data_IF_261377020190
#
_entry.id   IF_261377020190
#
_cell.length_a   1.000
_cell.length_b   1.000
_cell.length_c   1.000
_cell.angle_alpha   90.00
_cell.angle_beta   90.00
_cell.angle_gamma   90.00
#
_symmetry.space_group_name_H-M   'P 1'
#
loop_
_entity.id
_entity.type
_entity.pdbx_description
1 polymer ?
#
# COMPACT_ATOMS: atom_id res chain seq x y z
N UNK A 1 21.86 -11.00 -2.94
CA UNK A 1 22.37 -10.54 -1.39
C UNK A 1 23.90 -9.62 -1.78
N UNK A 2 23.12 -8.22 -1.07
CA UNK A 2 24.27 -7.26 -1.56
C UNK A 2 25.78 -7.51 -1.20
N UNK A 3 26.66 -7.64 -1.69
CA UNK A 3 27.91 -8.18 -1.80
C UNK A 3 28.81 -7.19 -0.96
N UNK A 4 28.46 -6.40 -0.10
CA UNK A 4 29.02 -5.45 0.94
C UNK A 4 28.59 -6.70 2.28
N UNK A 5 27.71 -7.23 2.76
CA UNK A 5 28.01 -7.80 3.87
C UNK A 5 28.53 -8.87 4.41
N UNK A 6 29.53 -9.17 5.39
CA UNK A 6 30.07 -10.15 5.81
C UNK A 6 29.29 -11.58 5.79
N UNK A 7 29.71 -12.85 5.91
CA UNK A 7 28.76 -13.95 6.33
C UNK A 7 28.46 -14.25 7.76
N UNK A 8 28.21 -13.20 8.31
CA UNK A 8 27.70 -13.51 9.58
C UNK A 8 26.47 -11.91 9.43
N UNK A 9 26.69 -11.36 8.10
CA UNK A 9 25.66 -10.50 8.42
C UNK A 9 24.28 -10.59 7.22
N UNK A 10 22.99 -11.22 7.36
CA UNK A 10 22.09 -11.29 6.75
C UNK A 10 20.71 -10.45 6.58
N UNK A 11 20.35 -10.21 5.62
CA UNK A 11 18.92 -9.70 5.57
C UNK A 11 17.82 -10.65 4.96
N UNK A 12 16.63 -11.31 5.73
CA UNK A 12 16.16 -12.09 5.30
C UNK A 12 14.69 -11.32 4.05
N UNK A 13 14.71 -11.46 3.06
CA UNK A 13 13.96 -10.55 2.22
C UNK A 13 12.29 -11.13 2.80
N UNK A 14 11.70 -10.06 2.69
CA UNK A 14 10.15 -10.11 2.56
C UNK A 14 9.70 -11.28 1.51
N UNK A 15 8.63 -12.03 1.52
CA UNK A 15 8.03 -12.58 0.48
C UNK A 15 7.84 -11.66 -1.03
N UNK A 16 8.71 -12.21 -1.87
CA UNK A 16 8.96 -11.25 -3.20
C UNK A 16 8.50 -11.90 -4.32
N UNK A 17 7.53 -10.55 -5.02
CA UNK A 17 7.11 -11.46 -6.23
C UNK A 17 7.66 -11.10 -7.33
N UNK A 18 8.11 -12.20 -8.21
CA UNK A 18 8.80 -11.73 -9.68
C UNK A 18 8.20 -11.38 -10.34
N UNK A 19 8.96 -9.92 -10.63
CA UNK A 19 8.57 -9.53 -11.87
C UNK A 19 9.02 -9.95 -13.30
N UNK A 20 8.25 -9.73 -14.08
CA UNK A 20 9.17 -9.84 -15.47
C UNK A 20 9.75 -8.70 -15.84
N UNK A 21 11.41 -8.25 -15.81
CA UNK A 21 12.17 -7.44 -16.23
C UNK A 21 11.46 -6.38 -17.60
N UNK A 22 11.12 -7.19 -18.61
CA UNK A 22 10.30 -6.81 -19.70
C UNK A 22 9.13 -6.30 -19.48
N UNK A 23 8.42 -6.44 -18.65
CA UNK A 23 7.05 -5.69 -17.91
C UNK A 23 7.89 -4.45 -17.51
N UNK A 24 8.66 -3.80 -16.40
CA UNK A 24 9.38 -3.59 -16.04
C UNK A 24 10.04 -2.03 -16.78
N UNK A 25 11.23 -2.80 -17.29
CA UNK A 25 11.60 -2.17 -18.47
C UNK A 25 10.93 -1.23 -19.59
N UNK A 26 9.69 -2.13 -20.03
CA UNK A 26 8.49 -1.39 -20.56
C UNK A 26 7.90 0.29 -19.74
N UNK A 27 7.20 -0.32 -18.88
CA UNK A 27 6.75 0.43 -18.09
C UNK A 27 7.53 1.64 -17.84
N UNK A 28 9.03 1.45 -17.21
CA UNK A 28 9.95 2.27 -16.82
C UNK A 28 10.02 3.54 -17.50
N UNK A 29 10.57 3.07 -19.23
CA UNK A 29 10.55 3.47 -19.83
C UNK A 29 9.14 4.49 -20.46
N UNK A 30 8.09 4.08 -20.56
CA UNK A 30 6.61 4.83 -20.93
C UNK A 30 6.83 6.12 -19.92
N UNK A 31 6.90 5.77 -18.37
CA UNK A 31 7.19 6.69 -17.51
C UNK A 31 7.92 7.99 -17.51
N UNK A 32 9.33 7.30 -18.24
CA UNK A 32 10.08 8.49 -18.83
C UNK A 32 10.33 8.98 -19.38
N UNK A 33 9.03 8.54 -20.57
CA UNK A 33 8.31 9.59 -22.13
C UNK A 33 7.75 10.26 -21.49
N UNK A 34 7.05 9.96 -20.52
CA UNK A 34 5.19 10.31 -20.20
C UNK A 34 4.52 10.21 -21.47
N UNK A 35 4.36 8.71 -22.00
CA UNK A 35 3.90 7.97 -22.74
C UNK A 35 2.56 7.24 -22.71
N UNK A 36 1.59 7.09 -23.03
CA UNK A 36 0.56 6.60 -22.50
C UNK A 36 0.38 4.77 -22.74
N UNK A 37 0.26 3.85 -22.08
CA UNK A 37 -0.13 2.96 -22.07
C UNK A 37 -1.64 1.91 -22.52
N UNK A 38 -1.51 1.21 -23.45
CA UNK A 38 -2.85 0.42 -23.58
C UNK A 38 -2.33 -0.83 -22.63
N UNK A 39 -3.62 -1.65 -21.72
CA UNK A 39 -2.70 -2.58 -20.85
C UNK A 39 -3.92 -3.31 -20.33
N UNK A 40 -3.72 -4.74 -20.47
CA UNK A 40 -4.36 -5.83 -20.19
C UNK A 40 -4.10 -6.47 -18.99
N UNK A 41 -5.16 -6.04 -17.58
CA UNK A 41 -4.41 -6.00 -15.79
C UNK A 41 -5.54 -7.07 -15.66
N UNK A 42 -4.85 -7.91 -14.68
CA UNK A 42 -5.74 -9.04 -13.71
C UNK A 42 -5.84 -8.12 -12.64
N UNK A 43 -6.98 -8.04 -11.97
CA UNK A 43 -7.17 -7.19 -10.23
C UNK A 43 -6.87 -9.05 -9.50
N UNK A 44 -7.06 -8.43 -8.37
CA UNK A 44 -6.48 -9.62 -6.72
C UNK A 44 -7.33 -11.00 -7.01
N UNK A 45 -9.20 -11.01 -7.52
CA UNK A 45 -10.00 -11.45 -7.40
C UNK A 45 -9.93 -12.34 -8.75
N UNK A 46 -8.62 -11.76 -9.68
CA UNK A 46 -9.08 -12.42 -11.09
C UNK A 46 -9.53 -11.99 -12.17
N UNK A 47 -10.53 -10.93 -11.62
CA UNK A 47 -10.83 -9.86 -13.14
C UNK A 47 -9.66 -9.90 -14.09
N UNK A 48 -10.03 -9.73 -15.69
CA UNK A 48 -9.34 -9.02 -16.48
C UNK A 48 -9.77 -7.88 -17.01
N UNK A 49 -9.22 -6.83 -17.02
CA UNK A 49 -9.88 -5.69 -17.93
C UNK A 49 -8.77 -4.85 -18.78
N UNK A 50 -9.37 -4.56 -19.72
CA UNK A 50 -8.33 -3.75 -20.41
C UNK A 50 -7.98 -1.96 -19.74
N UNK A 51 -7.21 -1.18 -19.59
CA UNK A 51 -6.93 0.13 -19.50
C UNK A 51 -6.48 1.11 -20.14
N UNK A 52 -6.73 2.13 -20.17
CA UNK A 52 -5.60 3.32 -20.82
C UNK A 52 -5.21 3.89 -19.86
N UNK A 53 -3.63 4.26 -19.57
CA UNK A 53 -3.21 4.42 -18.40
C UNK A 53 -2.11 5.53 -18.56
N UNK A 54 -1.86 6.77 -17.91
CA UNK A 54 -0.92 7.45 -17.77
C UNK A 54 0.37 7.08 -16.74
N UNK A 55 1.29 6.09 -17.30
CA UNK A 55 2.24 6.05 -16.03
C UNK A 55 3.31 7.03 -15.24
N UNK A 56 2.70 7.41 -13.80
CA UNK A 56 3.20 8.59 -13.16
C UNK A 56 4.83 8.25 -12.71
N UNK A 57 4.77 7.11 -12.06
CA UNK A 57 5.83 6.93 -11.24
C UNK A 57 6.09 5.16 -11.08
N UNK A 58 6.76 4.53 -10.53
CA UNK A 58 7.21 3.32 -10.68
C UNK A 58 7.93 3.69 -9.03
N UNK A 59 7.51 2.58 -7.73
CA UNK A 59 7.88 2.33 -6.43
C UNK A 59 7.43 0.86 -6.08
N UNK A 60 8.99 0.47 -5.27
CA UNK A 60 8.63 -0.26 -4.59
C UNK A 60 8.59 -0.49 -3.19
N UNK A 61 7.74 -1.78 -2.70
CA UNK A 61 7.05 -1.81 -1.38
C UNK A 61 6.39 -3.45 -1.20
N UNK A 62 6.88 -3.67 -0.48
CA UNK A 62 6.25 -5.09 0.57
C UNK A 62 6.84 -5.87 -0.37
N UNK A 63 8.04 -6.25 -0.97
CA UNK A 63 8.74 -7.07 -1.67
C UNK A 63 7.97 -7.03 -3.22
N UNK A 64 7.26 -6.27 -3.05
CA UNK A 64 6.50 -6.01 -4.90
C UNK A 64 6.60 -4.55 -5.85
N UNK A 65 6.60 -4.40 -6.96
CA UNK A 65 6.82 -3.00 -7.53
C UNK A 65 5.26 -2.74 -8.01
N UNK A 66 4.74 -1.86 -7.81
CA UNK A 66 3.60 -0.91 -8.23
C UNK A 66 4.15 0.27 -9.44
N UNK A 67 3.20 0.23 -10.31
CA UNK A 67 2.85 1.62 -11.01
C UNK A 67 1.73 2.42 -10.59
N UNK A 68 1.75 4.04 -10.56
CA UNK A 68 0.86 4.69 -10.42
C UNK A 68 0.75 5.39 -11.71
N UNK A 69 -0.67 5.41 -11.80
CA UNK A 69 -0.79 6.07 -13.15
C UNK A 69 -2.37 6.47 -13.24
N UNK A 70 -2.53 7.82 -14.11
CA UNK A 70 -3.97 7.96 -14.02
C UNK A 70 -4.68 7.10 -14.88
N UNK A 71 -5.23 6.87 -14.10
CA UNK A 71 -6.80 5.86 -14.86
C UNK A 71 -7.67 6.72 -15.94
N UNK A 72 -7.63 6.76 -17.40
CA UNK A 72 -8.44 7.76 -18.20
C UNK A 72 -9.77 7.59 -17.72
N UNK A 73 -9.88 5.89 -17.52
CA UNK A 73 -11.57 5.71 -17.71
C UNK A 73 -12.40 6.20 -16.06
N UNK A 74 -11.45 6.24 -15.18
CA UNK A 74 -11.86 6.75 -13.92
C UNK A 74 -11.76 7.72 -13.25
N UNK A 75 -10.65 9.04 -14.47
CA UNK A 75 -10.60 10.00 -13.83
C UNK A 75 -10.15 10.21 -12.65
N UNK A 76 -8.84 9.34 -12.32
CA UNK A 76 -8.10 9.75 -11.64
C UNK A 76 -6.27 8.74 -10.99
N UNK A 77 -6.09 8.87 -10.17
CA UNK A 77 -5.08 7.82 -10.35
C UNK A 77 -4.75 6.68 -9.14
N UNK A 78 -4.71 5.85 -10.00
CA UNK A 78 -4.82 4.46 -9.18
C UNK A 78 -3.21 4.03 -9.46
N UNK A 79 -2.97 3.13 -8.24
CA UNK A 79 -1.43 1.95 -8.16
C UNK A 79 -2.31 0.81 -8.67
N UNK A 80 -0.99 0.22 -9.62
CA UNK A 80 -1.37 -1.22 -10.07
C UNK A 80 0.04 -2.09 -9.73
N UNK A 81 -0.35 -3.24 -9.43
CA UNK A 81 1.01 -3.86 -8.82
C UNK A 81 1.53 -4.29 -10.61
N UNK A 82 3.08 -4.15 -10.24
CA UNK A 82 3.49 -5.10 -12.23
C UNK A 82 3.40 -6.23 -12.32
N UNK A 83 3.48 -7.06 -11.38
CA UNK A 83 2.88 -8.62 -11.35
C UNK A 83 1.67 -9.07 -12.25
N UNK A 84 0.91 -7.99 -11.99
CA UNK A 84 -0.66 -8.19 -12.75
C UNK A 84 -0.84 -7.71 -14.16
N UNK A 85 0.05 -7.11 -14.75
CA UNK A 85 0.01 -6.85 -16.13
C UNK A 85 0.15 -7.82 -16.50
N UNK A 86 -1.00 -8.64 -17.85
CA UNK A 86 -0.93 -9.42 -18.61
C UNK A 86 -0.30 -9.46 -19.86
N UNK A 87 -0.86 -7.90 -20.69
CA UNK A 87 -0.11 -7.34 -21.46
C UNK A 87 -0.05 -5.62 -21.55
N UNK A 88 0.80 -5.20 -22.12
CA UNK A 88 1.17 -3.75 -22.13
C UNK A 88 1.82 -3.07 -23.52
N UNK A 89 0.95 -2.25 -24.31
CA UNK A 89 1.37 -1.86 -25.11
C UNK A 89 1.58 -0.37 -25.33
N UNK A 90 2.69 0.43 -25.65
CA UNK A 90 2.78 1.90 -25.34
C UNK A 90 2.05 2.08 -26.63
N UNK A 91 1.51 3.51 -26.74
CA UNK A 91 0.54 3.78 -27.59
C UNK A 91 0.88 4.93 -28.62
N UNK A 92 2.46 5.69 -28.09
CA UNK A 92 2.73 6.77 -28.81
C UNK A 92 2.36 7.82 -28.53
N UNK A 93 1.55 7.93 -27.91
CA UNK A 93 0.64 9.03 -27.37
C UNK A 93 1.25 9.65 -26.24
N UNK A 94 1.59 11.08 -26.00
CA UNK A 94 2.02 11.57 -25.00
C UNK A 94 1.33 12.40 -24.06
N UNK A 95 1.50 12.47 -22.94
CA UNK A 95 0.42 13.15 -21.93
C UNK A 95 1.50 14.03 -20.93
N UNK A 96 0.83 14.79 -20.18
CA UNK A 96 1.19 15.85 -19.50
C UNK A 96 0.90 15.70 -17.90
N UNK A 97 1.99 15.26 -17.14
CA UNK A 97 1.59 15.02 -15.63
C UNK A 97 0.92 15.98 -14.71
N UNK A 98 -0.40 15.54 -14.22
CA UNK A 98 -1.36 16.88 -13.17
C UNK A 98 0.45 17.73 -12.48
N UNK A 99 0.12 18.61 -13.02
CA UNK A 99 1.32 20.08 -12.03
C UNK A 99 1.15 19.36 -9.82
N UNK A 100 -0.10 19.22 -9.39
CA UNK A 100 -0.41 18.53 -7.93
C UNK A 100 0.47 17.62 -7.83
N UNK A 101 0.74 16.23 -8.63
CA UNK A 101 0.65 15.15 -8.81
C UNK A 101 2.04 14.96 -7.91
N UNK A 102 2.35 14.55 -6.67
CA UNK A 102 3.84 14.71 -6.47
C UNK A 102 3.22 12.79 -5.67
N UNK A 103 4.72 12.05 -6.18
CA UNK A 103 4.32 10.17 -5.53
C UNK A 103 4.77 9.98 -3.82
N UNK A 104 5.49 11.01 -3.60
CA UNK A 104 6.18 11.77 -1.95
C UNK A 104 4.80 11.55 -1.46
N UNK A 105 4.00 12.94 -1.63
CA UNK A 105 2.71 13.08 -1.17
C UNK A 105 1.31 12.03 -0.99
N UNK A 106 1.58 11.28 -2.39
CA UNK A 106 0.65 9.95 -2.20
C UNK A 106 1.25 9.05 -1.42
N UNK A 107 2.46 8.55 -1.44
CA UNK A 107 2.70 7.59 -0.59
C UNK A 107 3.08 8.09 0.76
N UNK A 108 2.68 9.20 1.53
CA UNK A 108 3.15 9.82 2.72
C UNK A 108 1.29 9.72 3.48
N UNK A 109 0.24 9.45 2.30
CA UNK A 109 -0.77 9.68 2.86
C UNK A 109 -1.18 8.38 2.77
N UNK A 110 -1.26 7.48 2.22
CA UNK A 110 -0.95 6.18 2.08
C UNK A 110 -0.68 5.41 3.16
N UNK A 111 -1.23 4.14 3.88
CA UNK A 111 -1.19 2.87 5.24
C UNK A 111 -0.73 2.45 4.15
N UNK A 112 0.52 2.68 3.54
CA UNK A 112 1.15 1.40 2.55
C UNK A 112 0.51 1.97 1.23
N UNK A 113 0.36 1.31 -0.27
CA UNK A 113 0.71 1.63 -1.40
C UNK A 113 -0.45 2.17 -2.33
N UNK A 114 -2.13 1.57 -1.74
CA UNK A 114 -2.95 2.55 -1.76
C UNK A 114 -3.29 3.65 -1.65
N UNK A 115 -3.60 4.77 -2.42
CA UNK A 115 -3.72 6.25 -1.90
C UNK A 115 -5.62 6.18 -2.65
N UNK A 116 -5.33 7.68 -2.50
CA UNK A 116 -6.69 8.38 -3.53
C UNK A 116 -7.97 7.92 -2.76
N UNK A 117 -8.13 8.45 -1.30
CA UNK A 117 -9.48 8.19 -0.85
C UNK A 117 -9.37 9.63 0.12
N UNK A 118 -10.43 10.13 0.93
CA UNK A 118 -10.12 10.73 2.11
C UNK A 118 -9.89 10.84 3.22
N UNK A 119 -8.86 10.99 3.52
CA UNK A 119 -8.19 10.20 4.67
C UNK A 119 -8.99 10.42 5.92
N UNK A 120 -8.78 9.22 6.86
CA UNK A 120 -9.21 9.45 8.14
C UNK A 120 -8.38 9.32 9.19
N UNK A 121 -8.92 9.89 10.49
CA UNK A 121 -8.11 10.10 11.66
C UNK A 121 -8.02 8.76 12.47
N UNK A 122 -7.29 8.17 12.52
CA UNK A 122 -7.25 6.61 13.34
C UNK A 122 -7.09 6.95 14.45
N UNK A 123 -7.18 6.24 15.96
CA UNK A 123 -6.56 5.97 16.86
C UNK A 123 -6.77 4.64 17.57
N UNK A 124 -5.73 3.82 17.68
CA UNK A 124 -5.13 2.72 18.30
C UNK A 124 -5.07 2.50 19.51
N UNK A 125 -5.23 1.48 20.04
CA UNK A 125 -4.62 1.68 21.64
C UNK A 125 -4.31 -0.11 22.07
N UNK A 126 -2.79 -0.11 22.02
CA UNK A 126 -1.88 -1.45 22.11
C UNK A 126 -1.95 -1.66 23.66
N UNK A 127 -1.75 -2.88 23.84
CA UNK A 127 -2.01 -3.28 25.30
C UNK A 127 0.26 -2.96 25.50
N UNK A 128 0.30 -3.22 26.81
CA UNK A 128 1.64 -2.77 27.50
C UNK A 128 2.79 -3.68 26.44
N UNK A 129 2.62 -4.84 26.32
CA UNK A 129 3.11 -6.17 26.12
C UNK A 129 3.79 -5.47 24.64
N UNK A 130 2.89 -4.95 23.72
CA UNK A 130 3.35 -4.27 22.34
C UNK A 130 4.21 -2.67 22.43
N UNK A 131 3.53 -2.53 23.57
CA UNK A 131 4.24 -0.86 23.84
C UNK A 131 5.91 -0.62 23.06
N UNK A 132 6.73 -1.03 23.36
CA UNK A 132 8.07 -0.79 22.91
C UNK A 132 8.03 -0.80 21.04
N UNK A 133 7.70 -2.27 20.94
CA UNK A 133 7.72 -2.96 19.51
C UNK A 133 6.82 -1.76 18.48
N UNK A 134 5.71 -1.30 19.04
CA UNK A 134 4.93 -0.30 17.94
C UNK A 134 5.85 1.13 17.96
N UNK A 135 6.42 1.45 19.19
CA UNK A 135 6.47 2.69 19.16
C UNK A 135 7.92 3.26 18.42
N UNK A 136 9.01 1.49 18.71
CA UNK A 136 10.40 1.65 18.02
C UNK A 136 10.28 1.62 16.34
N UNK A 137 8.90 1.93 15.81
CA UNK A 137 9.08 1.24 14.06
C UNK A 137 8.14 2.58 13.22
N UNK A 138 8.66 2.94 12.29
CA UNK A 138 7.68 4.01 11.63
C UNK A 138 6.21 3.59 10.83
N UNK A 139 5.22 3.66 11.36
CA UNK A 139 4.34 2.74 10.68
C UNK A 139 3.39 3.20 9.17
N UNK A 140 3.38 4.45 9.76
CA UNK A 140 2.67 6.19 9.09
C UNK A 140 3.79 7.26 9.00
N UNK A 141 4.01 7.93 8.46
CA UNK A 141 4.55 9.62 8.46
C UNK A 141 3.45 10.13 9.55
N UNK A 142 2.81 10.13 9.56
CA UNK A 142 1.96 10.91 10.26
C UNK A 142 1.38 10.57 11.68
N UNK A 143 2.28 9.45 12.29
CA UNK A 143 1.95 8.63 13.34
C UNK A 143 2.48 9.46 14.44
N UNK A 144 1.42 9.52 16.03
CA UNK A 144 2.06 10.01 17.26
C UNK A 144 1.46 9.13 18.17
N UNK A 145 2.47 8.93 18.85
CA UNK A 145 2.76 7.95 20.27
C UNK A 145 2.27 8.91 21.26
N UNK A 146 1.13 8.29 22.14
CA UNK A 146 0.79 8.65 23.50
C UNK A 146 0.69 7.37 24.50
N UNK A 147 1.75 7.26 25.70
CA UNK A 147 2.05 6.16 26.57
C UNK A 147 0.86 6.77 27.92
N UNK A 148 -0.10 5.73 28.47
CA UNK A 148 -1.03 5.94 29.34
C UNK A 148 -0.58 5.71 30.24
N UNK A 149 -0.71 5.98 31.42
CA UNK A 149 -0.75 5.61 33.01
C UNK A 149 -0.62 3.81 32.99
N UNK A 150 -1.25 3.10 32.64
CA UNK A 150 -1.81 1.90 32.50
C UNK A 150 -0.12 1.06 31.96
N UNK A 151 0.38 1.59 31.25
CA UNK A 151 1.38 1.08 30.38
C UNK A 151 1.02 0.99 28.66
N UNK A 152 -0.23 1.05 28.21
CA UNK A 152 -0.70 0.86 27.03
C UNK A 152 -0.31 2.25 26.04
N UNK A 153 -0.61 1.90 25.00
CA UNK A 153 -0.41 2.97 24.07
C UNK A 153 -0.84 3.38 23.15
N UNK A 154 -1.53 4.16 22.89
CA UNK A 154 -1.82 5.27 21.85
C UNK A 154 -1.43 5.79 21.01
N UNK A 155 -1.41 4.79 19.31
CA UNK A 155 -1.01 5.44 18.19
C UNK A 155 -2.44 6.22 17.52
N UNK A 156 -2.04 7.22 17.00
CA UNK A 156 -2.75 8.21 16.20
C UNK A 156 -2.34 8.59 14.82
N UNK A 157 -2.99 8.44 14.16
CA UNK A 157 -2.51 8.87 12.67
C UNK A 157 -3.51 9.21 11.93
N UNK A 158 -3.43 9.96 10.66
CA UNK A 158 -3.85 10.11 9.54
C UNK A 158 -3.69 9.52 8.40
N UNK A 159 -4.31 8.99 7.65
CA UNK A 159 -4.23 7.74 6.99
C UNK A 159 -5.40 7.46 5.12
N UNK A 160 -5.25 7.46 4.25
CA UNK A 160 -6.73 6.81 3.31
C UNK A 160 -6.47 5.40 2.93
N UNK A 161 -5.24 4.55 3.65
CA UNK A 161 -5.02 2.91 3.10
C UNK A 161 -5.67 1.89 4.11
N UNK A 162 -6.94 2.75 3.66
CA UNK A 162 -8.12 1.66 4.66
C UNK A 162 -7.74 0.23 4.79
N UNK A 163 -7.36 -0.76 3.61
CA UNK A 163 -7.69 -1.79 3.44
C UNK A 163 -6.44 -2.69 4.05
N UNK A 164 -5.80 -2.10 3.50
CA UNK A 164 -4.12 -2.10 4.13
C UNK A 164 -3.88 -1.89 5.85
N UNK A 165 -4.47 -0.56 6.36
CA UNK A 165 -4.52 -0.61 7.72
C UNK A 165 -5.53 -1.59 8.66
N UNK A 166 -6.92 -2.06 7.47
CA UNK A 166 -7.37 -3.27 8.46
C UNK A 166 -6.88 -4.32 8.42
N UNK A 167 -5.93 -5.13 7.63
CA UNK A 167 -5.10 -6.11 7.33
C UNK A 167 -4.00 -6.20 8.91
N UNK A 168 -3.12 -4.54 8.84
CA UNK A 168 -2.30 -4.37 10.03
C UNK A 168 -3.04 -4.26 11.23
N UNK A 169 -4.15 -3.90 11.22
CA UNK A 169 -4.82 -4.14 12.34
C UNK A 169 -5.04 -5.40 12.99
N UNK A 170 -5.46 -5.95 12.08
CA UNK A 170 -6.37 -7.71 12.46
C UNK A 170 -4.63 -8.71 12.80
N UNK A 171 -3.65 -8.57 12.22
CA UNK A 171 -2.28 -8.87 12.55
C UNK A 171 -1.91 -8.88 13.96
N UNK A 172 -2.41 -7.71 14.41
CA UNK A 172 -1.86 -7.60 16.15
C UNK A 172 -3.20 -7.90 16.65
N UNK A 173 -3.84 -8.23 16.84
CA UNK A 173 -5.09 -8.77 17.09
C UNK A 173 -5.38 -10.13 17.73
N UNK A 174 -5.64 -10.36 19.53
CA UNK A 174 -6.61 -9.15 19.71
C UNK A 174 -5.64 -7.94 21.01
N UNK A 175 -4.27 -8.24 20.45
CA UNK A 175 -3.51 -6.89 21.21
C UNK A 175 -3.45 -5.37 21.16
N UNK A 176 -4.77 -5.26 19.93
CA UNK A 176 -5.13 -3.71 19.40
C UNK A 176 -6.46 -3.20 19.66
N UNK A 177 -6.71 -2.62 19.93
CA UNK A 177 -8.24 -1.83 20.08
C UNK A 177 -8.30 -0.77 19.59
N UNK A 178 -9.43 -0.67 18.52
CA UNK A 178 -9.65 0.68 17.63
C UNK A 178 -10.31 1.55 18.72
N UNK A 179 -9.76 2.03 18.66
CA UNK A 179 -11.07 3.15 19.75
C UNK A 179 -11.60 4.40 18.45
N UNK A 180 -11.26 4.64 17.23
CA UNK A 180 -11.84 5.69 16.05
C UNK A 180 -10.75 5.48 14.80
N UNK A 181 -11.84 5.08 13.65
CA UNK A 181 -13.03 5.98 13.65
C UNK A 181 -14.13 4.46 13.93
N UNK A 182 -15.47 5.28 14.39
CA UNK A 182 -16.74 3.57 14.35
C UNK A 182 -16.68 2.62 13.17
N UNK A 183 -16.31 3.30 11.97
CA UNK A 183 -16.77 2.56 10.86
C UNK A 183 -15.03 1.57 10.78
N UNK A 184 -14.01 2.22 11.21
CA UNK A 184 -12.91 1.01 11.27
C UNK A 184 -13.27 0.21 12.44
N UNK A 185 -13.69 0.33 13.59
CA UNK A 185 -13.92 -0.66 14.49
C UNK A 185 -14.68 -1.80 14.27
N UNK A 186 -16.30 -1.30 13.48
CA UNK A 186 -17.47 -2.25 12.92
C UNK A 186 -16.65 -2.97 11.54
N UNK A 187 -15.81 -2.12 10.60
CA UNK A 187 -14.89 -3.30 9.68
C UNK A 187 -14.16 -4.51 10.31
N UNK A 188 -13.34 -4.33 11.40
CA UNK A 188 -12.85 -4.67 12.18
C UNK A 188 -13.74 -5.98 12.56
N UNK A 189 -14.84 -5.76 13.34
CA UNK A 189 -15.52 -6.59 14.03
C UNK A 189 -15.97 -7.25 13.37
N UNK A 190 -16.53 -6.72 11.53
CA UNK A 190 -17.22 -8.29 10.76
C UNK A 190 -15.98 -8.79 10.09
N UNK A 191 -14.66 -8.37 9.95
CA UNK A 191 -14.13 -9.48 9.76
C UNK A 191 -13.23 -10.13 10.85
N UNK A 192 -13.65 -10.26 12.10
CA UNK A 192 -13.39 -11.31 12.97
C UNK A 192 -14.49 -11.82 12.35
N UNK A 193 -15.64 -11.74 12.41
CA UNK A 193 -16.76 -12.67 12.89
C UNK A 193 -16.75 -13.93 11.45
N UNK A 194 -16.72 -12.98 10.32
CA UNK A 194 -16.93 -13.61 9.40
C UNK A 194 -15.51 -14.77 9.12
N UNK A 195 -14.38 -14.37 9.84
CA UNK A 195 -13.24 -15.39 10.12
C UNK A 195 -13.35 -16.53 10.80
N UNK A 196 -14.15 -16.03 12.58
CA UNK A 196 -14.54 -17.12 12.79
C UNK A 196 -15.30 -18.22 12.65
N UNK A 197 -16.58 -17.67 11.33
CA UNK A 197 -17.42 -18.43 10.68
C UNK A 197 -16.94 -19.56 10.13
N UNK A 198 -15.74 -18.84 9.29
CA UNK A 198 -15.26 -19.62 8.22
C UNK A 198 -14.19 -21.35 8.91
N UNK A 199 -13.76 -20.87 10.21
CA UNK A 199 -13.12 -21.97 10.71
C UNK A 199 -13.84 -22.61 11.54
N UNK A 200 -14.79 -22.61 11.50
CA UNK A 200 -16.36 -23.71 12.47
C UNK A 200 -16.51 -24.25 11.23
#
# INVERSE_FOLDING_TARGET
MAGWLSEHVGVLPEDRVRIDPDVWAKLAGCVERCEAVRATYQTFDGRVSEYELHPYHLLAYHGNWYLMAWNAEKGRVATFALSRFRRIAATGQGYTRAAEFSPETYARQAFGIVGGEKPIKVRLLFEPKLAVYITERQWHPTQEFRTRRDGRVEMRLETTGRKELVRWVLSWMPDVKVLAPKSLRARIAEKLRDGLRAQQ
#
